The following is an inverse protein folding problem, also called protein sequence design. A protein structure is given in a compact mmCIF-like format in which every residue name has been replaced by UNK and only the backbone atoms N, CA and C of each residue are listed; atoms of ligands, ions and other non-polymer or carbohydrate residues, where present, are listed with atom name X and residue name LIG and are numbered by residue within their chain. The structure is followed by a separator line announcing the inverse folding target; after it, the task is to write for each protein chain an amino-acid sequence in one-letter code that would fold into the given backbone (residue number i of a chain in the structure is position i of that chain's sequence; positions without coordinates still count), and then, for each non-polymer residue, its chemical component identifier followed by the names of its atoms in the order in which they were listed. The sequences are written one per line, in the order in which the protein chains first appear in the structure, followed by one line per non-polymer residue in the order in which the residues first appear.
data_IF_970424038318
#
_entry.id   IF_970424038318
#
_cell.length_a   1.000
_cell.length_b   1.000
_cell.length_c   1.000
_cell.angle_alpha   90.00
_cell.angle_beta   90.00
_cell.angle_gamma   90.00
#
_symmetry.space_group_name_H-M   'P 1'
#
loop_
_entity.id
_entity.type
_entity.pdbx_description
1 polymer ?
#
# COMPACT_ATOMS: atom_id res chain seq x y z
N UNK A 1 -23.07 -34.70 -1.02
CA UNK A 1 -22.01 -35.01 -0.74
C UNK A 1 -20.63 -33.55 -0.53
N UNK A 2 -20.70 -33.10 0.57
CA UNK A 2 -19.84 -32.04 1.03
C UNK A 2 -18.85 -32.11 1.21
N UNK A 3 -17.75 -32.49 0.57
CA UNK A 3 -16.25 -32.22 0.89
C UNK A 3 -16.03 -31.42 1.86
N UNK A 4 -15.89 -31.76 3.17
CA UNK A 4 -14.90 -30.94 4.24
C UNK A 4 -13.94 -30.81 3.97
N UNK A 5 -13.17 -29.61 3.87
CA UNK A 5 -12.26 -29.14 3.46
C UNK A 5 -11.68 -29.53 4.81
N UNK A 6 -10.33 -29.87 5.17
CA UNK A 6 -9.73 -29.63 6.36
C UNK A 6 -8.62 -28.32 6.45
N UNK A 7 -9.53 -27.78 7.26
CA UNK A 7 -9.05 -26.37 7.47
C UNK A 7 -7.60 -26.99 8.48
N UNK A 8 -6.68 -26.94 7.84
CA UNK A 8 -5.08 -27.02 8.57
C UNK A 8 -4.96 -25.74 9.34
N UNK A 9 -5.03 -25.65 10.89
CA UNK A 9 -4.68 -24.49 11.45
C UNK A 9 -3.08 -23.80 11.37
N UNK A 10 -2.54 -23.19 10.41
CA UNK A 10 -2.08 -22.42 10.54
C UNK A 10 -1.11 -22.22 12.09
N UNK A 11 -0.91 -22.58 12.80
CA UNK A 11 -0.19 -21.97 13.83
C UNK A 11 -0.59 -20.68 14.57
N UNK A 12 0.43 -19.99 14.92
CA UNK A 12 0.46 -18.56 15.36
C UNK A 12 1.02 -18.39 13.95
N UNK A 13 -0.14 -16.96 13.68
CA UNK A 13 0.05 -15.82 12.54
C UNK A 13 0.86 -14.99 13.45
N UNK A 14 2.29 -15.56 12.68
CA UNK A 14 3.18 -14.33 13.07
C UNK A 14 3.94 -13.31 11.54
N UNK A 15 3.54 -13.80 10.55
CA UNK A 15 3.90 -12.74 9.27
C UNK A 15 2.28 -13.02 8.41
N UNK A 16 1.61 -11.72 8.11
CA UNK A 16 0.62 -11.29 6.44
C UNK A 16 1.45 -10.17 5.70
N UNK A 17 1.20 -10.67 5.34
CA UNK A 17 0.93 -9.56 3.96
C UNK A 17 2.52 -8.67 3.99
N UNK A 18 3.35 -9.17 4.63
CA UNK A 18 4.69 -8.52 4.95
C UNK A 18 4.99 -7.67 6.32
N UNK A 19 3.76 -7.71 7.12
CA UNK A 19 3.42 -6.99 8.08
C UNK A 19 3.77 -8.10 9.26
N UNK A 20 5.01 -7.66 10.18
CA UNK A 20 5.42 -9.02 11.21
C UNK A 20 3.68 -8.81 12.23
N UNK A 21 3.16 -9.60 12.51
CA UNK A 21 2.12 -9.84 13.80
C UNK A 21 2.64 -10.14 14.94
N UNK A 22 2.61 -10.01 15.91
CA UNK A 22 2.59 -10.40 17.47
C UNK A 22 1.45 -10.91 18.28
N UNK A 23 1.32 -11.92 18.43
CA UNK A 23 -0.15 -12.46 18.87
C UNK A 23 0.80 -12.39 20.41
N UNK A 24 -0.79 -12.11 21.41
CA UNK A 24 -0.22 -12.78 22.82
C UNK A 24 -1.77 -12.48 23.60
N UNK A 25 -1.62 -13.08 24.81
CA UNK A 25 -2.53 -12.77 25.39
C UNK A 25 -3.27 -11.55 26.38
N UNK A 26 -2.71 -10.10 25.71
CA UNK A 26 -3.15 -9.10 25.44
C UNK A 26 -4.05 -8.62 24.12
N UNK A 27 -4.03 -9.73 23.40
CA UNK A 27 -4.57 -9.38 21.76
C UNK A 27 -3.26 -9.14 20.80
N UNK A 28 -3.66 -8.81 19.84
CA UNK A 28 -3.07 -8.90 18.38
C UNK A 28 -2.21 -7.52 18.44
N UNK A 29 -0.93 -7.77 17.99
CA UNK A 29 -0.10 -6.71 17.90
C UNK A 29 0.91 -6.39 16.40
N UNK A 30 0.51 -5.87 15.79
CA UNK A 30 1.03 -5.27 14.03
C UNK A 30 2.17 -4.37 14.26
N UNK A 31 3.15 -4.67 13.71
CA UNK A 31 4.42 -3.86 13.56
C UNK A 31 4.28 -3.33 12.13
N UNK A 32 4.04 -2.30 12.55
CA UNK A 32 3.90 -1.33 10.76
C UNK A 32 5.59 -1.17 10.52
N UNK A 33 6.30 -0.17 11.26
CA UNK A 33 7.83 0.26 10.81
C UNK A 33 8.44 -0.33 10.13
N UNK A 34 8.03 -1.79 10.26
CA UNK A 34 9.39 -2.44 9.66
C UNK A 34 8.64 -2.70 7.83
N UNK A 35 7.16 -2.51 7.83
CA UNK A 35 6.96 -2.71 6.58
C UNK A 35 6.86 -1.51 5.64
N UNK A 36 6.72 -0.25 6.60
CA UNK A 36 6.65 1.00 5.77
C UNK A 36 8.49 1.14 5.25
N UNK A 37 9.40 1.20 6.35
CA UNK A 37 10.98 0.88 5.78
C UNK A 37 10.74 0.04 4.41
N UNK A 38 10.44 -1.30 4.64
CA UNK A 38 10.66 -2.44 3.24
C UNK A 38 9.70 -1.82 1.83
N UNK A 39 8.77 -1.31 2.16
CA UNK A 39 8.22 -0.14 0.95
C UNK A 39 8.93 0.65 0.53
N UNK A 40 9.23 1.42 1.09
CA UNK A 40 10.37 2.88 1.07
C UNK A 40 11.79 2.15 0.11
N UNK A 41 12.12 1.00 0.73
CA UNK A 41 13.25 0.56 0.17
C UNK A 41 13.19 0.21 -1.17
N UNK A 42 11.79 -0.79 -1.47
CA UNK A 42 11.66 -1.14 -2.34
C UNK A 42 11.18 -0.44 -3.54
N UNK A 43 11.43 0.69 -3.39
CA UNK A 43 10.50 1.81 -4.27
C UNK A 43 11.59 3.01 -4.68
N UNK A 44 12.80 2.93 -3.61
CA UNK A 44 13.91 3.25 -3.54
C UNK A 44 13.42 4.92 -3.28
N UNK A 45 12.33 4.79 -2.00
CA UNK A 45 11.96 6.19 -1.87
C UNK A 45 12.40 6.52 -0.09
N UNK A 46 14.13 6.20 0.29
CA UNK A 46 14.48 5.78 1.50
C UNK A 46 15.11 7.22 1.80
N UNK A 47 15.33 8.14 0.66
CA UNK A 47 15.75 9.66 0.89
C UNK A 47 14.45 10.81 1.30
N UNK A 48 12.92 9.49 1.79
CA UNK A 48 11.65 11.11 1.46
C UNK A 48 11.86 11.55 2.94
N UNK A 49 11.21 12.98 2.45
CA UNK A 49 11.07 13.70 3.77
C UNK A 49 10.11 13.55 4.86
N UNK A 50 10.06 13.01 5.96
CA UNK A 50 8.66 12.70 6.81
C UNK A 50 8.38 13.79 6.84
N UNK A 51 6.71 13.73 6.22
CA UNK A 51 5.56 14.50 6.50
C UNK A 51 4.47 14.05 7.43
N UNK A 52 4.28 15.38 8.15
CA UNK A 52 3.70 14.67 9.54
C UNK A 52 2.17 14.04 9.04
N UNK A 53 1.21 15.23 7.74
CA UNK A 53 0.07 15.40 7.19
C UNK A 53 0.31 14.70 5.83
N UNK A 54 0.08 13.59 5.39
CA UNK A 54 0.21 12.36 4.33
C UNK A 54 -0.07 13.39 2.94
N UNK A 55 -0.79 14.62 2.83
CA UNK A 55 -1.17 15.01 1.71
C UNK A 55 -2.52 15.97 2.72
N UNK A 56 -2.39 17.41 1.82
CA UNK A 56 -3.70 18.27 2.00
C UNK A 56 -4.68 18.24 1.00
N UNK A 57 -5.97 18.13 1.71
CA UNK A 57 -7.67 17.99 0.96
C UNK A 57 -7.40 18.55 -0.54
N UNK A 58 -6.55 19.75 -0.32
CA UNK A 58 -6.87 20.96 -1.85
C UNK A 58 -5.14 20.45 -2.66
N UNK A 59 -4.90 19.12 -2.24
CA UNK A 59 -3.57 19.40 -3.21
C UNK A 59 -4.49 18.69 -4.88
N UNK A 60 -3.95 19.27 -5.83
CA UNK A 60 -4.65 18.81 -6.92
C UNK A 60 -3.40 17.66 -7.76
N UNK A 61 -3.46 16.52 -8.21
CA UNK A 61 -2.26 15.83 -9.15
C UNK A 61 -2.40 16.47 -10.03
N UNK A 62 -0.97 17.10 -10.70
CA UNK A 62 -0.96 17.72 -11.95
C UNK A 62 0.26 16.61 -12.73
N UNK A 63 -0.42 16.51 -14.19
CA UNK A 63 0.86 15.82 -14.81
C UNK A 63 2.32 16.14 -15.03
N UNK A 64 3.10 15.37 -14.29
CA UNK A 64 4.80 15.57 -14.58
C UNK A 64 5.14 15.34 -15.83
N UNK A 65 4.94 16.25 -17.00
CA UNK A 65 5.79 16.41 -17.87
C UNK A 65 7.07 15.66 -18.07
N UNK A 66 8.08 16.42 -17.23
CA UNK A 66 9.44 15.58 -17.26
C UNK A 66 9.66 14.40 -16.47
N UNK A 67 8.96 13.76 -16.22
CA UNK A 67 8.84 12.48 -15.24
C UNK A 67 8.67 11.34 -15.76
N UNK A 68 9.66 10.36 -14.95
CA UNK A 68 9.79 9.03 -15.55
C UNK A 68 8.57 8.18 -15.58
N UNK A 69 8.08 7.93 -17.18
CA UNK A 69 6.85 7.10 -16.89
C UNK A 69 7.43 5.95 -16.29
N UNK A 70 6.36 5.57 -15.07
CA UNK A 70 6.56 3.95 -14.31
C UNK A 70 5.73 2.84 -15.28
N UNK A 71 5.95 2.17 -14.99
CA UNK A 71 5.47 0.75 -15.61
C UNK A 71 4.10 0.11 -15.30
N UNK A 72 3.34 0.10 -15.67
CA UNK A 72 2.09 -0.54 -15.58
C UNK A 72 2.26 -1.60 -14.11
N UNK A 73 2.51 -2.32 -14.13
CA UNK A 73 2.86 -3.27 -13.19
C UNK A 73 3.68 -2.97 -11.65
N UNK A 74 4.40 -2.28 -12.40
CA UNK A 74 5.47 -1.20 -10.74
C UNK A 74 4.23 -0.38 -10.56
N UNK A 75 3.61 0.10 -10.83
CA UNK A 75 2.86 1.18 -10.39
C UNK A 75 1.30 0.40 -9.72
N UNK A 76 1.02 -0.62 -10.11
CA UNK A 76 -0.07 -1.32 -9.43
C UNK A 76 0.91 -2.12 -8.48
N UNK A 77 1.92 -2.50 -8.25
CA UNK A 77 2.54 -2.78 -6.67
C UNK A 77 2.75 -1.58 -5.99
N UNK A 78 2.92 -0.53 -6.45
CA UNK A 78 3.01 0.49 -5.32
C UNK A 78 1.71 0.92 -4.50
N UNK A 79 0.83 1.13 -5.74
CA UNK A 79 -1.22 1.36 -5.41
C UNK A 79 -0.94 0.17 -4.23
N UNK A 80 -0.79 -0.86 -4.52
CA UNK A 80 -0.99 -2.17 -3.85
C UNK A 80 0.31 -2.16 -2.42
N UNK A 81 0.83 -1.84 -2.25
CA UNK A 81 1.75 -1.81 -0.96
C UNK A 81 1.05 -0.55 0.00
N UNK A 82 0.67 0.34 -0.61
CA UNK A 82 0.24 1.22 0.05
C UNK A 82 -1.13 0.90 0.25
N UNK A 83 -2.17 0.65 -0.29
CA UNK A 83 -3.59 -0.09 0.14
C UNK A 83 -3.59 -1.07 1.42
N UNK A 84 -2.41 -2.21 1.70
CA UNK A 84 -2.04 -2.66 2.81
C UNK A 84 -1.66 -1.23 4.09
N UNK A 85 -1.02 -0.10 3.62
CA UNK A 85 -0.63 0.33 4.57
C UNK A 85 -1.57 1.38 5.40
N UNK A 86 -2.71 1.50 4.30
CA UNK A 86 -4.12 2.28 4.89
C UNK A 86 -5.07 1.38 5.89
N UNK A 87 -5.01 0.12 5.55
CA UNK A 87 -5.68 -0.81 6.65
C UNK A 87 -5.13 -0.62 7.97
N UNK A 88 -3.56 -0.60 8.18
CA UNK A 88 -2.89 -0.39 9.87
C UNK A 88 -2.85 1.67 10.00
N UNK A 89 -2.58 2.09 9.17
CA UNK A 89 -2.77 3.59 9.09
C UNK A 89 -4.02 4.39 8.35
N UNK A 90 -4.89 4.43 8.96
CA UNK A 90 -6.34 5.32 7.93
C UNK A 90 -5.56 6.97 8.11
N UNK A 91 -4.48 7.70 8.23
CA UNK A 91 -4.10 8.88 8.31
C UNK A 91 -4.11 8.83 6.73
N UNK A 92 -3.39 7.70 6.02
CA UNK A 92 -2.73 8.07 4.58
C UNK A 92 -3.96 7.93 3.99
N UNK A 93 -5.06 7.61 4.04
CA UNK A 93 -5.93 6.61 3.43
C UNK A 93 -6.59 7.71 2.26
N UNK A 94 -7.01 9.03 2.49
CA UNK A 94 -6.81 9.83 1.30
C UNK A 94 -6.24 10.33 0.38
N UNK A 95 -4.98 9.79 1.07
CA UNK A 95 -3.77 10.08 -0.29
C UNK A 95 -3.62 9.11 -1.23
N UNK A 96 -3.34 7.48 -0.86
CA UNK A 96 -4.32 6.58 -1.29
C UNK A 96 -5.43 6.35 -2.14
N UNK A 97 -6.08 7.18 -1.93
CA UNK A 97 -7.72 6.67 -3.06
C UNK A 97 -7.31 8.33 -3.97
N UNK A 98 -6.57 9.49 -3.75
CA UNK A 98 -6.96 10.35 -4.90
C UNK A 98 -5.93 9.69 -5.67
N UNK A 99 -4.71 9.31 -5.21
CA UNK A 99 -3.68 9.25 -6.73
C UNK A 99 -4.59 7.49 -7.06
N UNK A 100 -4.89 6.68 -6.91
CA UNK A 100 -5.94 5.94 -7.38
C UNK A 100 -6.88 6.60 -8.26
N UNK A 101 -7.52 7.18 -7.80
CA UNK A 101 -8.34 8.06 -8.82
C UNK A 101 -7.90 8.53 -9.83
N UNK A 102 -7.01 9.39 -10.09
CA UNK A 102 -6.40 10.45 -10.85
C UNK A 102 -5.11 8.75 -11.86
N UNK A 103 -5.00 8.16 -11.62
CA UNK A 103 -3.99 6.96 -12.24
C UNK A 103 -5.25 5.80 -13.14
N UNK A 104 -6.26 5.72 -12.56
CA UNK A 104 -7.14 4.74 -13.19
C UNK A 104 -7.80 6.11 -14.45
N UNK A 105 -7.80 7.17 -14.50
CA UNK A 105 -8.45 8.37 -15.12
C UNK A 105 -7.19 8.36 -16.40
N UNK A 106 -5.95 8.70 -16.12
CA UNK A 106 -4.89 8.19 -16.92
C UNK A 106 -4.53 7.32 -17.78
N UNK A 107 -5.08 6.04 -16.68
CA UNK A 107 -4.70 4.48 -17.29
C UNK A 107 -5.67 4.21 -18.39
N UNK A 108 -7.01 4.99 -18.43
CA UNK A 108 -7.83 4.50 -19.23
C UNK A 108 -7.52 5.90 -20.76
N UNK A 109 -7.05 6.85 -20.39
CA UNK A 109 -6.74 7.53 -21.55
C UNK A 109 -5.64 7.09 -22.37
N UNK A 110 -4.96 6.42 -21.91
CA UNK A 110 -3.69 6.00 -22.76
C UNK A 110 -3.57 4.75 -23.26
N UNK A 111 -5.03 3.84 -22.80
CA UNK A 111 -5.42 2.43 -23.37
C UNK A 111 -6.72 2.89 -24.48
N UNK A 112 -7.04 3.92 -24.48
CA UNK A 112 -8.15 3.92 -26.23
C UNK A 112 -7.25 4.91 -27.07
N UNK A 113 -6.01 4.90 -27.18
CA UNK A 113 -5.59 5.23 -28.53
C UNK A 113 -4.50 4.17 -29.49
#
# INVERSE_FOLDING_TARGET
MSREFEMSLMGELRFFLGLRIKQGPEGTFVHQAKYTRDILKKFEMGDSKPMTTPMSTNTALDADEDGEACGPKEFRGMIGSLRTSTATKPDIRFAVCLVRGTGLLLGLLTVKR
#
